data_IF_956731034995
#
_entry.id   IF_956731034995
#
_cell.length_a   1.000
_cell.length_b   1.000
_cell.length_c   1.000
_cell.angle_alpha   90.00
_cell.angle_beta   90.00
_cell.angle_gamma   90.00
#
_symmetry.space_group_name_H-M   'P 1'
#
loop_
_entity.id
_entity.type
_entity.pdbx_description
1 polymer ?
#
# COMPACT_ATOMS: atom_id res chain seq x y z
N UNK A 1 -36.47 -1.36 -14.59
CA UNK A 1 -35.79 -1.53 -13.17
C UNK A 1 -35.80 -3.06 -12.68
N UNK A 2 -35.18 -3.88 -12.93
CA UNK A 2 -35.39 -5.18 -12.39
C UNK A 2 -34.09 -6.14 -13.75
N UNK A 3 -33.30 -5.88 -13.80
CA UNK A 3 -32.66 -6.82 -14.81
C UNK A 3 -30.83 -6.64 -13.85
N UNK A 4 -30.55 -5.49 -13.14
CA UNK A 4 -29.05 -5.99 -13.26
C UNK A 4 -28.15 -6.86 -11.46
N UNK A 5 -29.07 -7.72 -11.16
CA UNK A 5 -28.67 -8.66 -10.12
C UNK A 5 -28.46 -10.07 -10.20
N UNK A 6 -27.71 -10.52 -11.54
CA UNK A 6 -27.72 -11.50 -12.00
C UNK A 6 -26.11 -12.15 -12.16
N UNK A 7 -25.10 -11.11 -11.79
CA UNK A 7 -23.66 -11.53 -11.92
C UNK A 7 -22.60 -11.19 -10.74
N UNK A 8 -23.36 -10.77 -9.87
CA UNK A 8 -22.27 -10.69 -8.58
C UNK A 8 -21.63 -11.71 -7.87
N UNK A 9 -21.08 -13.11 -8.33
CA UNK A 9 -20.58 -14.04 -7.39
C UNK A 9 -19.45 -13.55 -7.07
N UNK A 10 -19.79 -12.86 -5.67
CA UNK A 10 -18.55 -12.13 -5.23
C UNK A 10 -17.91 -13.77 -4.40
N UNK A 11 -17.25 -13.81 -4.50
CA UNK A 11 -16.55 -15.42 -4.17
C UNK A 11 -15.84 -14.35 -2.48
N UNK A 12 -16.04 -14.51 -1.67
CA UNK A 12 -16.28 -13.91 -0.20
C UNK A 12 -15.63 -15.47 0.52
N UNK A 13 -13.98 -15.24 0.67
CA UNK A 13 -13.70 -16.43 0.88
C UNK A 13 -13.79 -16.43 2.24
N UNK A 14 -14.68 -17.01 3.05
CA UNK A 14 -15.09 -17.20 4.65
C UNK A 14 -13.79 -17.88 5.29
N UNK A 15 -12.83 -17.48 5.45
CA UNK A 15 -11.73 -18.30 6.15
C UNK A 15 -12.19 -19.55 6.91
N UNK A 16 -12.25 -20.69 6.82
CA UNK A 16 -12.52 -22.10 6.94
C UNK A 16 -11.32 -22.98 7.10
N UNK A 17 -10.55 -23.18 8.44
CA UNK A 17 -9.44 -23.99 8.85
C UNK A 17 -9.36 -25.00 7.76
N UNK A 18 -8.97 -25.12 6.86
CA UNK A 18 -8.33 -26.41 6.75
C UNK A 18 -7.12 -26.65 6.16
N UNK A 19 -6.54 -27.57 7.15
CA UNK A 19 -5.27 -28.04 7.65
C UNK A 19 -4.38 -28.80 6.31
N UNK A 20 -3.88 -28.15 5.38
CA UNK A 20 -3.09 -28.63 4.23
C UNK A 20 -1.67 -29.24 4.71
N UNK A 21 -1.43 -30.11 4.39
CA UNK A 21 0.07 -31.08 4.39
C UNK A 21 0.85 -30.43 4.22
N UNK A 22 1.96 -30.54 5.29
CA UNK A 22 3.52 -30.03 4.91
C UNK A 22 4.37 -30.46 3.83
N UNK A 23 4.54 -29.72 2.85
CA UNK A 23 5.77 -29.35 1.77
C UNK A 23 6.50 -28.94 2.87
N UNK A 24 8.13 -29.47 3.51
CA UNK A 24 8.94 -28.68 4.21
C UNK A 24 9.88 -28.05 3.37
N UNK A 25 10.27 -26.84 3.47
CA UNK A 25 10.98 -25.50 3.30
C UNK A 25 11.92 -25.17 4.99
N UNK A 26 12.71 -25.49 4.83
CA UNK A 26 13.41 -25.32 5.87
C UNK A 26 14.39 -23.49 5.33
N UNK A 27 13.36 -23.02 6.34
CA UNK A 27 13.90 -21.45 7.14
C UNK A 27 12.73 -21.22 7.94
N UNK A 28 13.16 -21.10 9.20
CA UNK A 28 12.18 -21.17 10.64
C UNK A 28 11.92 -19.66 10.35
N UNK A 29 11.45 -18.65 9.78
CA UNK A 29 10.01 -17.88 10.18
C UNK A 29 9.22 -18.19 11.07
N UNK A 30 10.11 -17.69 12.40
CA UNK A 30 8.79 -18.05 13.53
C UNK A 30 7.62 -17.46 12.69
N UNK A 31 6.25 -17.82 12.99
CA UNK A 31 4.94 -17.50 12.50
C UNK A 31 4.45 -16.77 13.56
N UNK A 32 4.30 -15.52 13.54
CA UNK A 32 4.21 -14.49 14.17
C UNK A 32 2.38 -14.69 14.18
N UNK A 33 2.44 -15.37 15.09
CA UNK A 33 0.78 -15.36 15.37
C UNK A 33 0.73 -13.61 15.81
N UNK A 34 0.09 -12.76 14.90
CA UNK A 34 -0.80 -12.13 15.12
C UNK A 34 -1.65 -11.94 16.51
N UNK A 35 -2.21 -10.94 16.98
CA UNK A 35 -2.93 -10.89 18.57
C UNK A 35 -4.48 -10.74 17.72
N UNK A 36 -4.94 -11.75 18.07
CA UNK A 36 -6.70 -12.18 17.89
C UNK A 36 -7.66 -11.81 18.73
N UNK A 37 -8.18 -10.15 18.02
CA UNK A 37 -9.02 -9.64 19.02
C UNK A 37 -10.16 -9.47 18.04
N UNK A 38 -11.53 -9.36 19.04
CA UNK A 38 -13.20 -9.47 18.31
C UNK A 38 -13.76 -8.30 19.09
N UNK A 39 -15.24 -7.88 17.98
CA UNK A 39 -16.10 -6.96 18.84
C UNK A 39 -14.93 -5.67 20.04
N UNK A 40 -15.75 -5.70 20.80
CA UNK A 40 -15.26 -3.93 21.22
C UNK A 40 -13.73 -4.41 22.18
N UNK A 41 -13.21 -5.42 22.64
CA UNK A 41 -12.03 -5.22 22.32
C UNK A 41 -11.11 -5.04 21.46
N UNK A 42 -11.45 -5.57 19.74
CA UNK A 42 -10.66 -4.88 18.75
C UNK A 42 -10.72 -3.33 19.06
N UNK A 43 -11.87 -2.74 18.66
CA UNK A 43 -12.34 -1.03 18.63
C UNK A 43 -11.36 -0.81 19.69
N UNK A 44 -10.95 -1.27 20.69
CA UNK A 44 -11.10 -0.29 22.02
C UNK A 44 -9.10 -0.62 22.11
N UNK A 45 -8.45 -1.81 21.42
CA UNK A 45 -7.30 -1.94 20.96
C UNK A 45 -6.61 -0.95 19.98
N UNK A 46 -7.71 -0.72 18.40
CA UNK A 46 -6.91 -0.11 17.37
C UNK A 46 -7.26 1.51 17.86
N UNK A 47 -8.62 1.94 18.83
CA UNK A 47 -8.65 3.46 19.48
C UNK A 47 -7.38 3.23 19.86
N UNK A 48 -6.69 2.67 20.77
CA UNK A 48 -5.54 3.05 21.77
C UNK A 48 -4.37 2.89 20.86
N UNK A 49 -3.81 2.35 20.27
CA UNK A 49 -2.97 2.04 19.28
C UNK A 49 -3.26 3.38 18.42
N UNK A 50 -3.90 4.17 17.64
CA UNK A 50 -4.41 5.11 17.26
C UNK A 50 -4.13 6.61 18.01
N UNK A 51 -4.36 6.71 19.21
CA UNK A 51 -4.37 7.66 20.26
C UNK A 51 -2.79 7.91 20.54
N UNK A 52 -2.12 6.46 20.90
CA UNK A 52 -0.85 6.67 20.47
C UNK A 52 0.18 6.96 19.65
N UNK A 53 -0.39 6.94 18.27
CA UNK A 53 0.08 7.58 17.20
C UNK A 53 -0.03 8.68 17.25
N UNK A 54 -0.85 9.21 17.77
CA UNK A 54 -1.65 10.56 17.37
C UNK A 54 -0.87 11.69 18.59
N UNK A 55 -0.96 11.05 19.65
CA UNK A 55 -0.38 11.81 20.82
C UNK A 55 0.90 10.90 21.34
N UNK A 56 2.76 10.99 20.41
CA UNK A 56 3.10 10.28 21.07
C UNK A 56 4.07 10.70 22.05
N UNK A 57 4.29 9.92 23.11
CA UNK A 57 4.80 10.44 24.66
C UNK A 57 5.91 11.86 24.27
N UNK A 58 5.81 13.37 24.81
CA UNK A 58 6.64 14.00 24.50
C UNK A 58 8.40 13.78 25.64
N UNK A 59 8.06 12.80 26.22
CA UNK A 59 8.71 12.75 27.77
C UNK A 59 9.95 10.99 27.04
N UNK A 60 9.43 10.42 25.50
CA UNK A 60 10.63 9.86 24.99
C UNK A 60 11.53 10.48 24.40
N UNK A 61 12.69 10.81 24.09
CA UNK A 61 13.59 11.08 22.92
C UNK A 61 13.21 9.99 21.92
N UNK A 62 13.14 10.81 21.02
CA UNK A 62 12.79 9.52 19.58
C UNK A 62 14.73 8.88 19.12
N UNK A 63 14.51 7.53 19.49
CA UNK A 63 15.95 7.10 19.19
C UNK A 63 15.50 7.45 17.53
N UNK A 64 17.02 7.22 16.66
CA UNK A 64 17.00 7.03 15.50
C UNK A 64 16.61 5.72 15.08
N UNK A 65 16.45 5.54 14.40
CA UNK A 65 15.76 4.17 13.87
C UNK A 65 17.15 3.19 13.40
N UNK A 66 17.42 2.15 13.49
CA UNK A 66 18.53 1.17 13.07
C UNK A 66 17.94 0.01 13.01
N UNK A 67 18.26 -0.94 11.78
CA UNK A 67 17.94 -2.02 11.42
C UNK A 67 18.05 -3.28 12.21
N UNK A 68 17.41 -3.56 12.36
CA UNK A 68 17.58 -4.99 12.94
C UNK A 68 18.39 -5.81 12.60
N UNK A 69 18.62 -6.63 13.44
CA UNK A 69 20.24 -7.82 13.80
C UNK A 69 19.85 -8.63 12.49
N UNK A 70 20.45 -8.56 11.66
CA UNK A 70 20.80 -9.99 10.10
C UNK A 70 20.34 -8.74 9.24
N UNK A 71 20.05 -7.39 9.20
CA UNK A 71 19.65 -6.04 8.08
C UNK A 71 20.52 -4.91 7.70
N UNK A 72 20.33 -4.73 6.75
CA UNK A 72 21.36 -3.20 6.41
C UNK A 72 20.09 -2.50 6.11
N UNK A 73 20.71 -0.78 6.30
CA UNK A 73 20.11 -0.11 5.96
C UNK A 73 20.99 1.75 5.94
N UNK A 74 20.16 1.75 4.46
CA UNK A 74 21.62 2.63 3.92
C UNK A 74 20.48 3.47 3.54
N UNK A 75 20.90 4.79 3.60
CA UNK A 75 20.37 6.26 2.48
C UNK A 75 21.48 6.63 1.12
N UNK A 76 20.75 6.47 0.14
CA UNK A 76 21.81 6.64 -1.01
C UNK A 76 20.66 7.34 -2.30
N UNK A 77 20.95 8.02 -3.31
CA UNK A 77 20.41 8.62 -4.05
C UNK A 77 20.01 7.35 -5.54
N UNK A 78 19.25 7.59 -6.25
CA UNK A 78 18.60 6.67 -7.20
C UNK A 78 18.17 8.18 -8.69
N UNK A 79 19.41 8.50 -9.28
CA UNK A 79 19.53 10.00 -9.37
C UNK A 79 19.52 10.84 -8.87
N UNK A 80 18.83 11.97 -8.75
CA UNK A 80 18.60 13.26 -7.91
C UNK A 80 17.88 12.99 -6.62
N UNK A 81 16.72 11.27 -6.78
CA UNK A 81 15.84 10.98 -6.23
C UNK A 81 16.78 10.54 -4.26
N UNK A 82 16.60 10.84 -3.39
CA UNK A 82 17.09 10.33 -2.04
C UNK A 82 16.12 9.37 -1.93
N UNK A 83 16.67 8.08 -1.61
CA UNK A 83 16.15 6.83 -1.65
C UNK A 83 16.76 6.18 -0.08
N UNK A 84 15.60 5.22 0.76
CA UNK A 84 16.15 4.17 1.74
C UNK A 84 16.17 3.27 1.62
N UNK A 85 17.24 2.60 0.97
CA UNK A 85 17.31 0.91 0.75
C UNK A 85 17.46 0.03 2.01
N UNK A 86 16.83 -0.54 2.46
CA UNK A 86 16.63 -1.58 3.72
C UNK A 86 16.66 -3.22 2.73
N UNK A 87 17.68 -4.30 3.43
CA UNK A 87 18.26 -5.28 2.71
C UNK A 87 18.38 -6.07 3.64
N UNK A 88 17.97 -7.71 3.61
CA UNK A 88 18.67 -8.61 4.90
C UNK A 88 20.21 -8.76 3.90
N UNK A 89 21.24 -9.01 5.15
CA UNK A 89 22.48 -9.06 5.08
C UNK A 89 22.60 -10.25 3.65
N UNK A 90 21.67 -11.25 3.93
CA UNK A 90 22.05 -12.60 2.71
C UNK A 90 20.87 -12.08 2.32
N UNK A 91 20.82 -12.74 1.17
CA UNK A 91 19.49 -13.05 0.49
C UNK A 91 19.99 -14.08 -1.05
N UNK A 92 19.29 -14.56 -1.27
CA UNK A 92 19.44 -15.67 -2.87
C UNK A 92 18.11 -15.47 -3.61
N UNK A 93 17.33 -14.40 -2.97
CA UNK A 93 16.29 -14.13 -4.15
C UNK A 93 16.67 -13.09 -4.38
N UNK A 94 15.76 -12.16 -5.96
CA UNK A 94 15.95 -11.15 -7.15
C UNK A 94 14.95 -10.50 -6.54
N UNK A 95 13.63 -10.85 -5.80
CA UNK A 95 12.49 -10.15 -5.15
C UNK A 95 12.89 -8.49 -5.50
N UNK A 96 12.69 -7.53 -5.88
CA UNK A 96 12.95 -6.34 -5.33
C UNK A 96 11.63 -5.63 -5.16
N UNK A 97 11.57 -4.87 -3.98
CA UNK A 97 10.48 -3.82 -3.62
C UNK A 97 10.82 -2.12 -3.75
N UNK A 98 10.20 -1.62 -4.66
CA UNK A 98 9.74 -0.02 -4.46
C UNK A 98 9.31 0.12 -3.78
N UNK A 99 9.07 0.69 -2.72
CA UNK A 99 7.95 1.14 -1.59
C UNK A 99 7.67 3.08 -2.00
N UNK A 100 6.38 2.90 -2.57
CA UNK A 100 5.88 4.41 -2.10
C UNK A 100 4.98 4.53 -1.09
N UNK A 101 5.71 5.39 -0.23
CA UNK A 101 4.81 5.53 0.87
C UNK A 101 3.38 6.11 0.76
N UNK A 102 2.25 6.41 1.50
CA UNK A 102 1.47 7.48 2.02
C UNK A 102 1.60 8.82 2.07
N UNK A 103 0.71 8.91 3.22
CA UNK A 103 0.86 10.49 3.98
C UNK A 103 0.06 11.49 3.30
N UNK A 104 -0.87 10.92 2.47
CA UNK A 104 -1.23 12.58 1.23
C UNK A 104 -0.40 13.14 0.44
N UNK A 105 0.56 12.75 -0.10
CA UNK A 105 1.27 13.74 -0.88
C UNK A 105 2.11 14.75 0.26
N UNK A 106 2.10 14.85 1.43
CA UNK A 106 2.28 16.01 2.23
C UNK A 106 3.27 15.04 3.80
N UNK A 107 3.28 13.99 3.85
CA UNK A 107 3.90 12.91 5.34
C UNK A 107 4.80 12.25 4.22
N UNK A 108 6.26 12.23 4.76
CA UNK A 108 7.28 11.35 4.22
C UNK A 108 7.87 10.13 5.31
N UNK A 109 8.84 9.61 4.92
CA UNK A 109 9.16 8.33 5.53
C UNK A 109 9.22 8.32 6.78
N UNK A 110 8.56 7.22 7.98
CA UNK A 110 8.71 6.99 9.21
C UNK A 110 9.22 5.80 9.14
N UNK A 111 9.28 5.75 10.74
CA UNK A 111 10.42 4.49 11.04
C UNK A 111 9.20 2.93 11.51
N UNK A 112 7.91 3.48 10.98
CA UNK A 112 7.02 2.52 10.30
C UNK A 112 6.93 2.02 9.43
N UNK A 113 7.15 2.76 8.09
CA UNK A 113 7.62 2.27 6.65
C UNK A 113 8.89 1.40 7.00
N UNK A 114 9.98 2.28 7.71
CA UNK A 114 10.74 1.23 7.81
C UNK A 114 10.63 -0.08 8.22
N UNK A 115 10.06 -0.20 9.32
CA UNK A 115 9.81 -1.30 10.44
C UNK A 115 8.70 -2.09 9.01
N UNK A 116 7.60 -1.50 8.21
CA UNK A 116 7.01 -1.93 7.12
C UNK A 116 8.00 -2.93 5.76
N UNK A 117 8.86 -2.20 5.59
CA UNK A 117 9.80 -2.59 4.99
C UNK A 117 10.95 -3.68 5.39
N UNK A 118 10.94 -4.10 6.41
CA UNK A 118 12.03 -5.34 6.80
C UNK A 118 10.68 -6.62 6.80
N UNK A 119 9.41 -5.96 7.27
CA UNK A 119 8.56 -7.17 7.19
C UNK A 119 8.05 -7.89 6.07
N UNK A 120 7.84 -6.77 4.87
CA UNK A 120 7.55 -6.87 3.64
C UNK A 120 8.65 -8.18 2.80
N UNK A 121 10.25 -7.90 2.84
CA UNK A 121 11.36 -8.10 2.13
C UNK A 121 10.96 -9.94 2.98
N UNK A 122 10.87 -9.70 4.65
CA UNK A 122 10.65 -10.99 5.05
C UNK A 122 9.78 -11.96 4.56
N UNK A 123 8.21 -11.70 4.37
CA UNK A 123 7.03 -12.44 4.16
C UNK A 123 7.42 -12.56 2.48
N UNK A 124 8.37 -11.35 1.82
CA UNK A 124 7.55 -11.60 -0.02
C UNK A 124 9.52 -12.88 -0.23
N UNK A 125 9.84 -12.86 0.50
CA UNK A 125 11.55 -13.25 0.28
C UNK A 125 12.04 -12.23 -0.50
N UNK A 126 12.28 -10.77 -0.40
CA UNK A 126 12.42 -9.97 -1.04
C UNK A 126 14.36 -9.53 -0.75
N UNK A 127 15.06 -9.73 -1.73
CA UNK A 127 16.36 -9.68 -1.54
C UNK A 127 16.53 -7.38 -0.93
N UNK A 128 15.61 -6.68 -1.52
CA UNK A 128 15.82 -5.51 -1.69
C UNK A 128 14.58 -4.55 -1.36
N UNK A 129 14.69 -3.81 -0.66
CA UNK A 129 13.18 -2.96 -0.36
C UNK A 129 14.37 -1.27 -0.83
N UNK A 130 13.79 -0.85 -2.07
CA UNK A 130 13.42 0.75 -2.07
C UNK A 130 12.84 1.77 -1.54
N UNK A 131 12.71 2.67 -0.60
CA UNK A 131 11.87 3.13 -0.05
C UNK A 131 12.05 4.39 -0.67
N UNK A 132 11.08 5.20 -1.77
CA UNK A 132 11.62 6.56 -2.42
C UNK A 132 10.99 7.58 -1.49
N UNK A 133 12.12 8.60 -1.10
CA UNK A 133 12.00 9.89 -0.46
C UNK A 133 11.47 11.01 -1.57
N UNK A 134 10.24 10.62 -2.28
CA UNK A 134 10.26 11.68 -3.06
C UNK A 134 9.68 13.23 -2.65
N UNK A 135 9.48 14.09 -3.50
CA UNK A 135 9.70 15.19 -3.59
C UNK A 135 7.64 15.59 -2.95
N UNK A 136 7.72 16.66 -2.24
CA UNK A 136 6.12 16.44 -1.49
C UNK A 136 5.51 18.01 -1.38
N UNK A 137 4.09 17.87 -1.22
CA UNK A 137 3.18 19.09 -1.65
C UNK A 137 3.11 19.67 -0.05
N UNK A 138 3.00 21.09 0.20
CA UNK A 138 2.52 21.95 -0.82
C UNK A 138 4.05 22.48 -2.02
N UNK A 139 5.42 22.39 -1.54
CA UNK A 139 6.08 22.41 -2.03
C UNK A 139 6.24 22.19 -3.55
N UNK A 140 5.83 20.74 -3.97
CA UNK A 140 6.46 20.28 -5.23
C UNK A 140 5.03 19.74 -5.42
N UNK A 141 4.62 19.74 -6.35
CA UNK A 141 2.48 19.34 -6.66
C UNK A 141 3.02 18.59 -7.88
N UNK A 142 1.78 17.75 -8.42
CA UNK A 142 2.10 17.13 -9.20
C UNK A 142 2.52 17.62 -10.74
N UNK A 143 3.32 17.35 -11.56
CA UNK A 143 3.95 15.41 -11.46
C UNK A 143 5.12 15.32 -10.03
N UNK A 144 5.90 16.08 -9.67
CA UNK A 144 7.09 15.92 -9.07
C UNK A 144 7.42 14.27 -8.54
N UNK A 145 6.10 13.85 -7.59
CA UNK A 145 6.24 12.86 -6.75
C UNK A 145 6.19 11.77 -8.02
N UNK A 146 5.56 11.62 -8.95
CA UNK A 146 5.70 10.73 -10.01
C UNK A 146 6.98 10.77 -10.85
N UNK A 147 7.57 12.13 -11.15
CA UNK A 147 8.93 11.98 -12.04
C UNK A 147 9.86 11.40 -11.16
N UNK A 148 9.93 11.58 -10.11
CA UNK A 148 10.32 10.72 -9.03
C UNK A 148 10.43 9.39 -8.64
N UNK A 149 9.12 8.78 -8.95
CA UNK A 149 9.01 7.80 -8.44
C UNK A 149 9.39 7.15 -10.17
N UNK A 150 9.37 7.35 -11.45
CA UNK A 150 9.63 7.19 -12.28
C UNK A 150 11.06 6.82 -12.68
N UNK A 151 12.02 8.11 -11.79
CA UNK A 151 13.26 8.49 -11.62
C UNK A 151 13.80 7.37 -11.05
N UNK A 152 13.45 6.73 -10.05
CA UNK A 152 13.85 5.74 -9.17
C UNK A 152 13.54 4.49 -9.65
N UNK A 153 12.41 3.94 -10.27
CA UNK A 153 11.76 2.82 -11.09
C UNK A 153 12.93 2.74 -12.49
N UNK A 154 13.03 3.97 -13.17
CA UNK A 154 14.21 3.87 -14.27
C UNK A 154 15.67 3.37 -13.76
N UNK A 155 15.95 4.03 -12.72
CA UNK A 155 17.56 3.71 -11.99
C UNK A 155 17.21 2.26 -11.24
N UNK A 156 16.19 1.76 -11.54
CA UNK A 156 16.75 0.07 -10.69
C UNK A 156 16.75 -0.78 -11.73
N UNK A 157 16.02 -0.49 -12.87
CA UNK A 157 16.42 -0.84 -14.25
C UNK A 157 17.45 -0.77 -14.74
N UNK A 158 18.53 0.17 -14.66
CA UNK A 158 19.82 0.97 -15.35
C UNK A 158 20.81 -0.20 -14.53
N UNK A 159 20.44 0.10 -12.67
CA UNK A 159 21.77 -1.39 -12.01
C UNK A 159 21.32 -2.60 -12.54
N UNK A 160 20.37 -3.28 -13.44
CA UNK A 160 20.47 -4.19 -14.28
C UNK A 160 19.28 -5.14 -13.27
N UNK A 161 18.28 -4.34 -12.55
CA UNK A 161 17.47 -5.21 -12.21
C UNK A 161 16.22 -5.43 -12.92
N UNK A 162 15.51 -6.80 -13.22
CA UNK A 162 14.85 -7.39 -13.87
C UNK A 162 13.22 -6.68 -13.59
N UNK A 163 12.90 -6.29 -14.26
CA UNK A 163 11.75 -5.73 -14.40
C UNK A 163 10.06 -6.51 -13.45
N UNK A 164 10.38 -7.90 -14.08
CA UNK A 164 9.91 -9.15 -13.89
C UNK A 164 9.98 -9.63 -12.29
N UNK A 165 10.93 -8.95 -11.76
CA UNK A 165 10.82 -8.83 -10.29
C UNK A 165 11.20 -7.81 -9.38
N UNK A 166 10.49 -7.00 -9.85
CA UNK A 166 10.32 -5.16 -9.30
C UNK A 166 8.87 -5.93 -8.45
N UNK A 167 8.81 -5.34 -7.71
CA UNK A 167 7.27 -5.01 -6.88
C UNK A 167 6.95 -3.74 -6.34
N UNK A 168 5.90 -3.32 -6.83
CA UNK A 168 5.95 -1.89 -6.47
C UNK A 168 4.43 -1.85 -5.56
N UNK A 169 5.13 -1.46 -4.38
CA UNK A 169 4.07 -1.46 -3.06
C UNK A 169 3.55 -0.02 -2.57
N UNK A 170 2.69 0.41 -2.93
CA UNK A 170 2.44 1.54 -2.52
C UNK A 170 0.64 1.78 -1.24
N UNK A 171 0.76 2.55 -0.18
CA UNK A 171 -0.29 2.64 0.52
C UNK A 171 -0.89 4.14 0.30
N UNK A 172 -1.92 3.84 0.84
CA UNK A 172 -2.90 5.28 0.41
C UNK A 172 -2.56 6.17 -0.77
N UNK A 173 -2.20 7.87 -0.64
CA UNK A 173 -1.38 8.26 -1.55
C UNK A 173 0.02 7.74 -2.36
N UNK A 174 0.07 6.99 -1.50
CA UNK A 174 1.52 6.06 -2.78
C UNK A 174 0.90 5.10 -3.20
N UNK A 175 -0.07 4.30 -2.45
CA UNK A 175 -0.86 3.27 -3.82
C UNK A 175 -1.47 4.51 -5.22
N UNK A 176 -2.19 5.64 -4.78
CA UNK A 176 -2.60 6.38 -5.77
C UNK A 176 -1.14 7.02 -6.89
N UNK A 177 -0.08 6.56 -6.63
CA UNK A 177 1.46 7.25 -7.14
C UNK A 177 2.00 5.43 -7.63
N UNK A 178 1.79 4.91 -7.06
CA UNK A 178 2.05 3.32 -8.11
C UNK A 178 1.13 2.89 -9.27
N UNK A 179 -0.03 3.42 -8.80
CA UNK A 179 -1.15 3.38 -9.95
C UNK A 179 -0.41 4.69 -10.93
N UNK A 180 -0.64 5.85 -10.43
CA UNK A 180 0.06 6.71 -11.52
C UNK A 180 1.78 6.32 -12.51
N UNK A 181 2.13 5.40 -11.56
CA UNK A 181 3.69 5.28 -12.20
C UNK A 181 3.67 3.92 -13.14
N UNK A 182 2.61 3.40 -12.86
CA UNK A 182 2.28 2.33 -14.09
C UNK A 182 1.43 2.55 -15.48
N UNK A 183 0.48 3.41 -14.82
CA UNK A 183 -0.34 4.49 -16.66
C UNK A 183 0.81 5.05 -17.25
N UNK A 184 1.61 5.99 -16.60
CA UNK A 184 2.90 6.48 -16.88
C UNK A 184 4.08 5.50 -17.70
N UNK A 185 4.38 4.17 -17.63
CA UNK A 185 5.07 3.14 -17.69
C UNK A 185 4.56 2.77 -19.32
N UNK A 186 3.03 2.83 -19.03
CA UNK A 186 2.86 2.69 -20.29
C UNK A 186 2.66 3.30 -21.36
N UNK A 187 2.36 4.22 -20.90
CA UNK A 187 2.41 5.78 -21.73
C UNK A 187 3.78 5.68 -22.39
N UNK A 188 4.31 5.47 -21.99
CA UNK A 188 5.90 5.69 -22.06
C UNK A 188 6.42 4.46 -22.93
N UNK A 189 5.92 3.38 -22.94
CA UNK A 189 6.31 1.77 -23.89
C UNK A 189 7.19 1.31 -22.78
N UNK A 190 7.66 1.70 -21.65
CA UNK A 190 8.10 1.26 -20.63
C UNK A 190 7.84 -0.12 -20.08
N UNK A 191 9.22 -0.79 -19.84
CA UNK A 191 8.84 -2.35 -19.47
C UNK A 191 7.68 -1.98 -17.41
N UNK A 192 7.22 -2.73 -17.42
CA UNK A 192 6.11 -2.57 -16.34
C UNK A 192 6.72 -3.49 -15.02
N UNK A 193 6.23 -3.13 -13.82
CA UNK A 193 7.14 -4.43 -12.92
C UNK A 193 6.17 -5.47 -12.89
N UNK A 194 6.62 -6.26 -12.10
CA UNK A 194 5.80 -7.42 -11.98
C UNK A 194 4.18 -7.44 -11.77
N UNK A 195 4.23 -6.97 -10.49
CA UNK A 195 3.15 -6.34 -9.84
C UNK A 195 2.83 -5.04 -9.02
N UNK A 196 1.62 -4.89 -8.85
CA UNK A 196 1.45 -4.05 -7.48
C UNK A 196 0.87 -4.49 -6.67
N UNK A 197 1.10 -3.98 -5.74
CA UNK A 197 0.54 -4.15 -4.24
C UNK A 197 0.04 -2.76 -3.81
N UNK A 198 -1.05 -2.90 -3.87
CA UNK A 198 -2.35 -1.74 -3.14
C UNK A 198 -2.67 -1.81 -1.62
N UNK A 199 -2.57 -1.04 -0.86
CA UNK A 199 -2.67 -0.85 0.61
C UNK A 199 -3.89 -0.13 0.89
N UNK A 200 -5.66 0.34 0.89
CA UNK A 200 -5.93 1.56 0.74
C UNK A 200 -5.64 2.60 0.00
N UNK A 201 -5.66 2.04 -1.21
CA UNK A 201 -5.18 3.58 -2.49
C UNK A 201 -5.93 4.33 -2.53
N UNK A 202 -5.14 5.76 -2.68
CA UNK A 202 -6.06 6.83 -2.99
C UNK A 202 -6.55 7.09 -4.50
N UNK A 203 -7.57 6.73 -5.00
CA UNK A 203 -7.86 7.10 -6.14
C UNK A 203 -9.13 7.86 -6.74
N UNK A 204 -9.49 8.63 -5.93
CA UNK A 204 -10.44 10.14 -6.36
C UNK A 204 -10.32 11.08 -5.18
N UNK A 205 -9.54 11.78 -5.90
CA UNK A 205 -8.93 13.27 -5.69
C UNK A 205 -10.46 14.39 -5.82
N UNK A 206 -11.37 13.75 -6.71
CA UNK A 206 -12.76 14.85 -5.83
C UNK A 206 -13.64 13.97 -5.17
N UNK A 207 -13.76 13.12 -4.50
CA UNK A 207 -14.18 12.57 -3.36
C UNK A 207 -15.98 12.41 -3.36
N UNK A 208 -15.96 12.11 -4.82
CA UNK A 208 -17.17 11.56 -4.99
C UNK A 208 -17.45 10.43 -5.52
N UNK A 209 -16.83 9.48 -5.58
CA UNK A 209 -16.80 8.28 -5.99
C UNK A 209 -16.64 7.43 -4.23
N UNK A 210 -18.19 6.69 -4.77
CA UNK A 210 -18.57 5.88 -3.58
C UNK A 210 -18.89 6.76 -2.54
N UNK A 211 -19.68 5.45 -1.55
CA UNK A 211 -20.40 6.21 -0.08
C UNK A 211 -19.37 5.81 1.15
N UNK A 212 -18.62 5.39 0.93
CA UNK A 212 -17.62 5.01 2.79
C UNK A 212 -17.00 5.90 3.39
N UNK A 213 -16.97 7.08 2.51
CA UNK A 213 -16.32 8.56 2.53
C UNK A 213 -17.24 9.12 3.71
N UNK A 214 -18.63 8.99 3.82
CA UNK A 214 -19.42 9.06 4.55
C UNK A 214 -19.79 8.27 5.68
N UNK A 215 -20.03 6.68 5.12
CA UNK A 215 -20.60 5.75 6.23
C UNK A 215 -19.55 5.02 7.10
N UNK A 216 -18.59 5.39 6.47
CA UNK A 216 -17.25 5.16 7.32
C UNK A 216 -16.09 6.11 8.51
N UNK A 217 -17.41 7.42 7.84
CA UNK A 217 -16.72 8.19 8.75
C UNK A 217 -16.44 8.34 10.13
N UNK A 218 -17.60 8.00 10.99
CA UNK A 218 -17.23 7.80 12.45
C UNK A 218 -16.66 6.21 12.87
N UNK A 219 -16.44 5.51 11.94
CA UNK A 219 -15.64 4.04 12.26
C UNK A 219 -13.97 4.41 12.12
N UNK A 220 -13.75 4.96 10.86
CA UNK A 220 -12.07 5.29 10.78
C UNK A 220 -11.64 5.35 11.42
N UNK A 221 -10.94 5.27 12.38
CA UNK A 221 -9.83 5.37 13.08
C UNK A 221 -8.26 6.14 12.96
N UNK A 222 -8.37 5.78 11.59
CA UNK A 222 -7.20 6.76 11.17
C UNK A 222 -7.43 7.97 10.77
N UNK A 223 -8.16 7.99 9.39
CA UNK A 223 -8.96 9.15 8.81
C UNK A 223 -10.05 10.07 9.16
N UNK A 224 -10.65 9.34 9.89
CA UNK A 224 -12.33 9.53 10.22
C UNK A 224 -12.57 10.65 11.17
N UNK A 225 -13.81 10.76 12.12
CA UNK A 225 -14.29 11.53 12.91
C UNK A 225 -13.01 11.25 14.21
N UNK A 226 -12.72 12.70 14.62
CA UNK A 226 -11.58 13.09 15.90
C UNK A 226 -10.56 12.66 15.84
N UNK A 227 -9.84 12.03 14.66
CA UNK A 227 -8.48 11.96 14.03
C UNK A 227 -7.93 13.55 13.16
N UNK A 228 -6.52 13.82 13.68
CA UNK A 228 -6.56 15.13 13.46
C UNK A 228 -6.31 14.77 11.65
N UNK A 229 -6.64 13.86 11.05
CA UNK A 229 -6.77 13.88 9.46
C UNK A 229 -8.76 14.28 8.57
N UNK A 230 -9.20 13.89 9.81
CA UNK A 230 -10.62 14.43 9.84
C UNK A 230 -11.21 15.60 8.92
N UNK A 231 -10.23 16.62 8.95
CA UNK A 231 -10.76 18.16 8.06
C UNK A 231 -9.88 17.82 6.58
N UNK A 232 -8.86 17.44 6.45
CA UNK A 232 -7.97 17.48 5.71
C UNK A 232 -8.07 16.17 4.78
N UNK A 233 -9.20 15.12 4.54
CA UNK A 233 -9.78 14.27 3.95
C UNK A 233 -10.63 14.77 3.05
N UNK A 234 -11.30 15.83 3.70
CA UNK A 234 -12.41 16.93 2.99
C UNK A 234 -12.07 17.93 2.53
N UNK A 235 -11.27 18.23 2.10
CA UNK A 235 -10.18 19.44 1.35
C UNK A 235 -9.43 18.47 0.38
N UNK A 236 -9.87 19.37 -1.34
CA UNK A 236 -9.19 19.45 -2.18
C UNK A 236 -7.14 19.15 -1.68
N UNK A 237 -6.57 18.27 -2.19
CA UNK A 237 -4.92 17.82 -1.86
C UNK A 237 -3.96 18.95 -2.60
N UNK A 238 -3.31 19.57 -1.74
CA UNK A 238 -2.26 20.61 -2.58
C UNK A 238 -1.05 19.98 -3.60
N UNK A 239 -1.62 18.18 -3.58
CA UNK A 239 -0.98 18.14 -4.72
C UNK A 239 -0.97 17.89 -6.24
N UNK A 240 -2.17 17.84 -6.43
CA UNK A 240 -3.19 18.29 -7.15
C UNK A 240 -2.59 19.70 -8.30
N UNK A 241 -1.86 20.48 -7.54
CA UNK A 241 -1.96 22.16 -8.02
C UNK A 241 -2.84 22.70 -8.48
N UNK A 242 -2.53 22.54 -10.47
CA UNK A 242 -3.82 23.03 -10.77
C UNK A 242 -4.44 22.54 -12.41
N UNK A 243 -3.88 20.91 -12.10
CA UNK A 243 -5.20 20.26 -12.27
C UNK A 243 -6.08 19.80 -11.72
N UNK A 244 -7.28 19.31 -12.99
CA UNK A 244 -8.91 19.02 -12.23
C UNK A 244 -8.74 17.99 -11.62
N UNK A 245 -9.35 17.64 -10.49
CA UNK A 245 -9.26 17.01 -9.80
C UNK A 245 -9.88 15.28 -9.98
N UNK A 246 -10.81 15.52 -10.97
CA UNK A 246 -11.09 14.28 -11.64
C UNK A 246 -10.32 13.84 -13.28
N UNK A 247 -8.92 14.71 -13.09
CA UNK A 247 -8.12 14.17 -13.77
C UNK A 247 -7.66 12.79 -14.02
N UNK A 248 -7.56 11.60 -15.04
CA UNK A 248 -7.06 9.95 -15.11
C UNK A 248 -5.74 10.32 -14.27
N UNK A 249 -4.73 11.41 -14.49
CA UNK A 249 -3.30 11.16 -14.13
C UNK A 249 -3.38 11.69 -12.64
N UNK A 250 -4.39 12.04 -11.88
CA UNK A 250 -4.40 12.19 -10.14
C UNK A 250 -5.94 11.35 -9.86
N UNK A 251 -6.21 11.29 -10.35
CA UNK A 251 -7.71 10.07 -9.76
C UNK A 251 -7.83 8.66 -10.81
N UNK A 252 -7.11 7.84 -10.49
CA UNK A 252 -6.57 6.90 -11.84
C UNK A 252 -7.87 6.11 -11.65
N UNK A 253 -8.90 6.24 -10.80
CA UNK A 253 -10.26 5.66 -10.87
C UNK A 253 -10.97 5.80 -12.63
N UNK A 254 -10.64 7.17 -12.80
CA UNK A 254 -11.06 7.33 -14.13
C UNK A 254 -9.92 7.03 -15.37
N UNK A 255 -8.77 6.45 -15.52
CA UNK A 255 -7.66 6.05 -16.56
C UNK A 255 -8.52 4.70 -17.25
N UNK A 256 -7.97 4.72 -17.92
CA UNK A 256 -7.52 3.05 -19.19
C UNK A 256 -6.69 2.44 -18.19
N UNK A 257 -7.05 1.11 -17.10
CA UNK A 257 -6.17 0.52 -16.54
C UNK A 257 -6.00 -0.70 -17.40
N UNK A 258 -6.38 -0.85 -18.92
CA UNK A 258 -5.97 -2.22 -19.73
C UNK A 258 -4.50 -2.55 -19.29
N UNK A 259 -4.05 -3.45 -19.49
CA UNK A 259 -2.18 -3.63 -19.90
C UNK A 259 -1.42 -3.67 -18.56
N UNK A 260 -2.02 -2.77 -17.44
CA UNK A 260 -1.46 -2.79 -16.30
C UNK A 260 -1.03 -4.07 -15.57
N UNK A 261 -0.06 -3.83 -14.64
CA UNK A 261 0.84 -5.26 -14.23
C UNK A 261 -0.74 -6.32 -13.40
N UNK A 262 -0.71 -7.51 -13.04
CA UNK A 262 -1.85 -8.07 -12.16
C UNK A 262 -1.56 -7.04 -10.56
N UNK A 263 -2.72 -6.77 -9.81
CA UNK A 263 -2.67 -5.57 -8.86
C UNK A 263 -3.32 -6.39 -7.42
N UNK A 264 -2.98 -6.41 -6.22
CA UNK A 264 -3.35 -7.44 -5.08
C UNK A 264 -3.91 -5.87 -4.47
N UNK A 265 -5.45 -5.73 -4.04
CA UNK A 265 -5.82 -4.67 -3.56
C UNK A 265 -6.50 -5.11 -2.22
N UNK A 266 -6.05 -4.13 -0.86
CA UNK A 266 -6.27 -4.64 0.03
C UNK A 266 -6.69 -3.70 0.68
N UNK A 267 -7.79 -3.65 1.43
CA UNK A 267 -8.34 -2.00 1.68
C UNK A 267 -9.16 -2.55 3.59
N UNK A 268 -9.37 -1.88 4.51
CA UNK A 268 -10.43 -2.02 5.42
C UNK A 268 -11.60 -1.76 5.32
N UNK A 269 -12.94 -2.68 5.95
CA UNK A 269 -13.97 -2.36 6.26
C UNK A 269 -14.58 -1.46 6.97
N UNK A 270 -13.03 -0.72 7.35
CA UNK A 270 -13.77 0.75 8.03
C UNK A 270 -13.11 1.94 7.00
N UNK A 271 -12.57 1.26 6.22
CA UNK A 271 -11.85 2.34 6.01
C UNK A 271 -12.62 3.36 4.91
N UNK A 272 -11.88 4.77 4.72
CA UNK A 272 -12.58 5.70 4.11
C UNK A 272 -12.45 5.67 2.61
N UNK A 273 -11.88 4.93 1.88
CA UNK A 273 -11.42 4.87 1.12
C UNK A 273 -11.88 3.51 0.47
N UNK A 274 -12.92 2.38 1.24
CA UNK A 274 -13.23 1.28 0.83
C UNK A 274 -14.24 1.25 -0.65
N UNK A 275 -14.82 2.05 -1.06
CA UNK A 275 -15.37 2.11 -1.75
C UNK A 275 -15.18 2.60 -3.29
N UNK A 276 -13.87 3.63 -2.59
CA UNK A 276 -13.15 3.56 -3.97
C UNK A 276 -12.63 2.62 -4.20
N UNK A 277 -11.92 1.73 -3.56
CA UNK A 277 -11.26 0.53 -3.96
C UNK A 277 -12.12 -0.87 -4.31
N UNK A 278 -13.06 -0.49 -4.21
CA UNK A 278 -13.99 -1.61 -5.03
C UNK A 278 -14.20 -1.52 -6.61
N UNK A 279 -14.39 -0.12 -6.20
CA UNK A 279 -14.78 0.65 -7.75
C UNK A 279 -13.33 0.43 -8.64
N UNK A 280 -12.18 0.70 -7.93
CA UNK A 280 -11.01 0.53 -8.88
C UNK A 280 -10.97 -0.83 -8.94
N UNK A 281 -11.12 -1.68 -8.49
CA UNK A 281 -11.41 -3.14 -8.63
C UNK A 281 -12.07 -3.77 -9.77
N UNK A 282 -13.20 -3.37 -9.45
CA UNK A 282 -14.27 -3.51 -10.35
C UNK A 282 -13.78 -2.98 -12.26
N UNK A 283 -13.62 -1.84 -12.01
CA UNK A 283 -12.62 -1.08 -13.42
C UNK A 283 -11.49 -1.73 -14.08
N UNK A 284 -10.52 -2.28 -13.20
CA UNK A 284 -9.37 -2.59 -13.24
C UNK A 284 -9.93 -4.12 -14.35
N UNK A 285 -10.79 -5.27 -13.28
CA UNK A 285 -11.74 -5.99 -13.87
C UNK A 285 -11.84 -5.91 -15.69
N UNK A 286 -13.04 -4.74 -15.34
CA UNK A 286 -13.85 -4.19 -16.43
C UNK A 286 -12.79 -4.63 -17.83
N UNK A 287 -11.55 -3.33 -17.15
CA UNK A 287 -10.31 -3.49 -18.59
C UNK A 287 -9.28 -4.19 -18.99
N UNK A 288 -9.83 -5.47 -18.00
CA UNK A 288 -8.72 -6.54 -18.52
C UNK A 288 -7.87 -6.65 -17.34
N UNK A 289 -7.46 -5.92 -16.51
CA UNK A 289 -5.69 -6.10 -15.88
C UNK A 289 -6.47 -7.20 -14.76
N UNK A 290 -5.46 -8.30 -14.71
CA UNK A 290 -5.87 -8.82 -13.38
C UNK A 290 -5.81 -8.18 -12.19
N UNK A 291 -6.96 -8.59 -11.12
CA UNK A 291 -7.14 -8.18 -10.20
C UNK A 291 -7.43 -8.59 -9.05
N UNK A 292 -7.05 -8.77 -7.47
CA UNK A 292 -7.71 -9.50 -6.34
C UNK A 292 -7.96 -8.12 -5.21
N UNK A 293 -9.38 -8.21 -4.95
CA UNK A 293 -9.25 -6.76 -4.01
C UNK A 293 -9.70 -8.52 -2.34
N UNK A 294 -9.69 -7.59 -1.51
CA UNK A 294 -9.44 -8.01 -0.45
C UNK A 294 -10.07 -6.88 1.01
N UNK A 295 -11.18 -7.42 1.44
CA UNK A 295 -11.41 -6.50 2.43
C UNK A 295 -11.47 -7.32 4.20
N UNK A 296 -10.40 -6.23 4.48
CA UNK A 296 -10.29 -6.46 5.99
C UNK A 296 -11.63 -6.37 6.81
N UNK A 297 -12.52 -6.96 7.41
CA UNK A 297 -13.23 -6.32 8.28
C UNK A 297 -13.25 -5.59 9.49
N UNK A 298 -13.59 -4.46 9.94
CA UNK A 298 -13.70 -3.81 10.61
C UNK A 298 -11.85 -3.16 10.73
N UNK A 299 -11.44 -2.90 9.89
CA UNK A 299 -10.07 -2.76 9.73
C UNK A 299 -10.07 -0.99 9.49
N UNK A 300 -9.82 -0.44 10.15
CA UNK A 300 -9.54 1.10 9.12
C UNK A 300 -8.40 1.22 8.29
N UNK A 301 -8.26 2.62 7.72
CA UNK A 301 -7.11 2.89 6.59
C UNK A 301 -6.07 2.00 6.62
N UNK A 302 -4.89 1.58 6.35
CA UNK A 302 -3.73 1.06 6.09
C UNK A 302 -3.38 0.56 7.45
N UNK A 303 -4.44 -0.04 7.57
CA UNK A 303 -4.06 -0.99 8.68
C UNK A 303 -3.08 -1.68 8.82
N UNK A 304 -2.48 -2.61 7.87
CA UNK A 304 -1.45 -3.36 8.25
C UNK A 304 0.44 -2.36 8.47
N UNK A 305 0.22 -1.01 8.35
CA UNK A 305 1.37 -0.42 8.84
C UNK A 305 1.13 0.56 9.93
N UNK A 306 -0.77 0.47 10.08
CA UNK A 306 -0.57 1.15 11.78
C UNK A 306 -0.97 0.58 12.69
N UNK A 307 -1.21 -0.77 12.13
CA UNK A 307 -1.67 -1.90 13.50
C UNK A 307 -1.01 -3.45 13.09
N UNK A 308 0.49 -2.95 13.42
CA UNK A 308 1.11 -4.28 12.51
C UNK A 308 1.26 -5.60 13.31
N UNK A 309 0.63 -5.68 14.57
CA UNK A 309 0.88 -6.72 15.59
C UNK A 309 -0.41 -7.53 15.47
N UNK A 310 -1.76 -6.80 14.80
CA UNK A 310 -3.45 -7.60 14.33
C UNK A 310 -3.19 -8.64 13.73
N UNK A 311 -3.52 -9.49 13.97
CA UNK A 311 -3.81 -10.97 13.23
C UNK A 311 -4.19 -11.20 11.57
N UNK A 312 -4.99 -9.63 11.70
CA UNK A 312 -5.38 -9.29 10.27
C UNK A 312 -4.18 -8.41 9.04
N UNK A 313 -3.55 -7.76 9.83
CA UNK A 313 -2.18 -7.35 9.27
C UNK A 313 -1.22 -8.52 9.38
N UNK A 314 -1.20 -9.70 10.07
CA UNK A 314 -0.59 -10.75 9.68
C UNK A 314 -0.89 -11.60 8.55
N UNK A 315 -2.26 -11.58 8.03
CA UNK A 315 -2.54 -12.37 7.34
C UNK A 315 -2.50 -11.24 6.04
N UNK A 316 -2.82 -9.81 6.09
CA UNK A 316 -2.52 -9.14 4.77
C UNK A 316 -1.37 -9.52 4.41
N UNK A 317 -0.15 -9.53 5.07
CA UNK A 317 1.38 -9.66 4.96
C UNK A 317 1.16 -11.52 3.92
N UNK A 318 0.88 -12.16 4.36
CA UNK A 318 0.90 -13.37 3.95
C UNK A 318 0.15 -14.00 2.56
N UNK A 319 -1.03 -13.08 2.50
CA UNK A 319 -1.69 -13.27 1.04
C UNK A 319 -1.22 -12.13 0.16
N UNK A 320 -0.06 -11.19 0.37
CA UNK A 320 0.81 -10.44 -0.50
C UNK A 320 1.93 -11.26 -0.93
N UNK A 321 2.58 -12.31 0.02
CA UNK A 321 3.55 -13.76 -0.43
C UNK A 321 3.05 -14.45 -1.42
N UNK A 322 1.84 -14.50 -1.10
CA UNK A 322 1.18 -15.76 -1.99
C UNK A 322 0.76 -15.48 -3.40
N UNK A 323 0.40 -14.19 -2.92
CA UNK A 323 0.08 -13.23 -4.35
C UNK A 323 1.54 -12.86 -5.23
N UNK A 324 2.59 -12.41 -4.74
CA UNK A 324 3.80 -12.40 -5.31
C UNK A 324 4.26 -13.62 -5.87
N UNK A 325 4.46 -14.92 -5.07
CA UNK A 325 4.80 -16.41 -5.14
C UNK A 325 3.79 -17.24 -6.34
N UNK A 326 2.70 -16.45 -6.75
CA UNK A 326 2.14 -16.77 -7.91
C UNK A 326 2.79 -16.21 -8.98
N UNK A 327 3.06 -14.85 -9.25
CA UNK A 327 3.70 -13.85 -10.39
C UNK A 327 4.81 -13.91 -10.19
N UNK A 328 5.99 -14.31 -9.58
CA UNK A 328 7.00 -14.28 -9.67
C UNK A 328 7.45 -14.85 -9.22
N UNK A 329 8.42 -16.11 -10.18
CA UNK A 329 8.84 -17.50 -9.81
C UNK A 329 10.39 -17.62 -9.70
#
# INVERSE_FOLDING_TARGET
>A
METWKKYISAIVFICGFAVLPSYGFSAAASQEHGVVLTGEAKQDYIQKEMNALYHPSKNTPAKPWTAPKGWVYEKLAIGDVPVERIAPVKSASQRVILLLHGGGYMGGITDRYRALAVRQATYMDAAEVYCADYRLAPAHVYPAALEDAAAVYRGLLARGIDPSNIIVFGDSSGGNLALELALYLKEQGLPQPALLLLLSPWTDFEYKEGTSRTENFEKDKMLGAGTPFADSVRKPSPYAGSLPLDDPRLSPIHADLSGLPPMLIQTGGYDLLLTEDELLAEKAAADGTPVSLTIYPEMPHVFTLVLPDLAESIASLAEMRDFVNRHIH
#
